data_IF_725920505023
#
_entry.id   IF_725920505023
#
_cell.length_a   1.000
_cell.length_b   1.000
_cell.length_c   1.000
_cell.angle_alpha   90.00
_cell.angle_beta   90.00
_cell.angle_gamma   90.00
#
_symmetry.space_group_name_H-M   'P 1'
#
loop_
_entity.id
_entity.type
_entity.pdbx_description
1 polymer ?
#
# COMPACT_ATOMS: atom_id res chain seq x y z
N UNK A 1 -0.67 51.94 26.51
CA UNK A 1 -1.07 50.50 26.56
C UNK A 1 -1.75 50.10 25.03
N UNK A 2 -0.85 49.36 23.78
CA UNK A 2 -1.83 48.94 22.58
C UNK A 2 -2.29 47.70 22.83
N UNK A 3 -3.55 47.31 22.95
CA UNK A 3 -4.41 46.39 23.02
C UNK A 3 -4.00 45.26 21.90
N UNK A 4 -3.48 43.89 22.36
CA UNK A 4 -2.88 42.50 21.84
C UNK A 4 -4.04 42.43 20.83
N UNK A 5 -4.03 42.69 19.39
CA UNK A 5 -5.15 42.36 18.71
C UNK A 5 -4.97 40.35 18.51
N UNK A 6 -6.08 39.91 18.88
CA UNK A 6 -6.39 38.46 18.57
C UNK A 6 -5.54 37.81 17.41
N UNK A 7 -5.22 36.73 16.76
CA UNK A 7 -4.56 36.72 16.02
C UNK A 7 -6.02 36.10 15.30
N UNK A 8 -6.73 36.95 14.18
CA UNK A 8 -8.14 35.82 13.52
C UNK A 8 -7.05 34.72 13.28
N UNK A 9 -7.87 33.68 13.10
CA UNK A 9 -7.32 32.40 13.01
C UNK A 9 -7.91 32.22 11.24
N UNK A 10 -7.08 32.43 10.43
CA UNK A 10 -6.88 32.47 9.10
C UNK A 10 -6.65 30.82 8.75
N UNK A 11 -7.65 30.61 7.56
CA UNK A 11 -7.92 29.23 6.96
C UNK A 11 -6.29 29.07 6.40
N UNK A 12 -5.48 28.35 6.10
CA UNK A 12 -4.42 27.95 5.14
C UNK A 12 -4.33 27.14 3.83
N UNK A 13 -3.76 27.99 3.25
CA UNK A 13 -3.63 27.30 1.62
C UNK A 13 -2.12 26.89 1.46
N UNK A 14 -1.65 25.36 1.28
CA UNK A 14 -0.78 24.62 0.87
C UNK A 14 -0.84 24.69 -0.48
N UNK A 15 0.77 24.80 -0.97
CA UNK A 15 1.42 25.08 -2.28
C UNK A 15 1.89 24.10 -2.58
N UNK A 16 1.60 23.35 -3.35
CA UNK A 16 2.05 21.41 -4.42
C UNK A 16 2.70 22.41 -5.47
N UNK A 17 3.98 22.71 -5.54
CA UNK A 17 4.43 22.60 -7.01
C UNK A 17 6.30 22.37 -6.68
N UNK A 18 6.87 22.46 -8.20
CA UNK A 18 8.08 22.57 -8.20
C UNK A 18 8.55 24.10 -7.58
N UNK A 19 9.86 23.59 -7.14
CA UNK A 19 10.89 25.17 -6.96
C UNK A 19 12.07 25.35 -7.71
N UNK A 20 11.98 26.18 -7.70
CA UNK A 20 13.31 27.19 -8.32
C UNK A 20 13.18 26.98 -10.04
N UNK A 21 14.19 26.93 -11.11
CA UNK A 21 14.04 26.65 -12.52
C UNK A 21 14.21 24.97 -12.58
N UNK A 22 12.67 24.84 -13.40
CA UNK A 22 12.38 23.40 -13.65
C UNK A 22 12.41 23.60 -14.84
N UNK A 23 12.94 22.00 -16.10
CA UNK A 23 12.87 22.30 -17.52
C UNK A 23 11.51 20.93 -17.28
N UNK A 24 10.92 20.97 -18.38
CA UNK A 24 9.74 19.90 -18.92
C UNK A 24 10.70 19.35 -19.86
N UNK A 25 10.75 18.30 -19.75
CA UNK A 25 11.48 17.12 -20.49
C UNK A 25 11.13 17.05 -21.59
N UNK A 26 9.70 17.23 -21.62
CA UNK A 26 8.90 16.79 -23.16
C UNK A 26 9.17 18.26 -24.22
N UNK A 27 8.94 18.99 -23.59
CA UNK A 27 9.01 20.46 -24.36
C UNK A 27 10.20 20.96 -24.48
N UNK A 28 11.43 20.84 -23.65
CA UNK A 28 12.48 20.88 -23.29
C UNK A 28 12.58 23.02 -22.81
N UNK A 29 11.32 22.80 -22.51
CA UNK A 29 11.08 24.56 -21.86
C UNK A 29 11.70 24.47 -20.55
N UNK A 30 12.48 25.49 -20.36
CA UNK A 30 13.46 25.84 -18.98
C UNK A 30 12.43 26.79 -17.96
N UNK A 31 11.46 26.96 -16.64
CA UNK A 31 10.98 27.47 -16.12
C UNK A 31 11.01 28.36 -14.51
N UNK A 32 11.14 29.67 -14.57
CA UNK A 32 10.86 29.89 -13.32
C UNK A 32 10.51 29.82 -12.39
N UNK A 33 10.15 28.71 -11.78
CA UNK A 33 8.60 28.59 -10.98
C UNK A 33 8.37 29.61 -9.43
N UNK A 34 9.89 29.67 -8.94
CA UNK A 34 9.48 30.54 -7.84
C UNK A 34 8.90 32.18 -8.26
N UNK A 35 8.90 32.90 -9.79
CA UNK A 35 8.51 33.49 -10.26
C UNK A 35 6.71 33.64 -9.91
N UNK A 36 6.02 32.52 -10.54
CA UNK A 36 5.17 32.05 -10.25
C UNK A 36 4.39 32.05 -9.08
N UNK A 37 5.08 31.47 -8.18
CA UNK A 37 4.81 31.55 -6.61
C UNK A 37 4.71 33.04 -5.98
N UNK A 38 5.61 34.08 -6.16
CA UNK A 38 5.92 34.88 -5.30
C UNK A 38 4.96 35.98 -6.46
N UNK A 39 4.99 35.69 -7.67
CA UNK A 39 4.15 37.10 -8.00
C UNK A 39 2.43 36.46 -8.39
N UNK A 40 1.84 35.64 -8.56
CA UNK A 40 0.80 35.19 -8.47
C UNK A 40 0.26 34.50 -7.89
N UNK A 41 0.16 32.92 -6.94
CA UNK A 41 -0.11 31.79 -6.07
C UNK A 41 -0.25 32.86 -4.45
N UNK A 42 1.51 33.11 -4.07
CA UNK A 42 1.23 34.09 -2.83
C UNK A 42 0.01 34.73 -2.71
N UNK A 43 0.72 36.08 -3.91
CA UNK A 43 -0.63 37.33 -3.74
C UNK A 43 -1.99 36.99 -3.63
N UNK A 44 -2.56 36.08 -4.65
CA UNK A 44 -3.76 35.49 -4.83
C UNK A 44 -4.29 35.19 -3.63
N UNK A 45 -3.74 34.42 -2.78
CA UNK A 45 -3.69 33.03 -1.42
C UNK A 45 -4.16 34.12 -0.64
N UNK A 46 -3.50 35.27 0.01
CA UNK A 46 -3.56 36.53 0.89
C UNK A 46 -4.63 37.58 0.17
N UNK A 47 -4.91 37.74 -0.80
CA UNK A 47 -5.70 38.32 -1.31
C UNK A 47 -7.05 37.55 -1.12
N UNK A 48 -7.29 36.63 -1.07
CA UNK A 48 -8.52 35.24 -0.38
C UNK A 48 -8.73 35.57 0.86
N UNK A 49 -7.66 35.89 1.98
CA UNK A 49 -7.60 36.16 3.01
C UNK A 49 -6.92 34.91 3.57
N UNK A 50 -6.13 33.71 3.07
CA UNK A 50 -5.63 32.43 3.66
C UNK A 50 -4.07 33.05 3.70
N UNK A 51 -3.74 32.09 4.61
CA UNK A 51 -2.48 32.27 4.61
C UNK A 51 -1.54 30.94 3.91
N UNK A 52 -0.60 31.35 3.21
CA UNK A 52 -0.15 30.63 2.21
C UNK A 52 1.38 29.84 2.65
N UNK A 53 1.45 28.58 2.52
CA UNK A 53 2.28 27.60 2.74
C UNK A 53 2.57 27.32 1.88
N UNK A 54 3.98 27.20 1.33
CA UNK A 54 4.94 26.32 0.52
C UNK A 54 5.39 24.81 1.04
N UNK A 55 5.67 24.05 0.29
CA UNK A 55 6.71 23.06 1.37
C UNK A 55 8.07 23.13 1.84
N UNK A 56 8.60 23.88 0.58
CA UNK A 56 10.15 24.51 1.24
C UNK A 56 9.85 25.40 2.22
N UNK A 57 8.97 26.37 2.40
CA UNK A 57 8.79 27.03 3.59
C UNK A 57 8.59 26.52 5.25
N UNK A 58 8.54 24.93 5.31
CA UNK A 58 8.17 24.91 6.40
C UNK A 58 9.71 24.18 6.89
N UNK A 59 9.64 25.01 8.18
CA UNK A 59 10.84 24.48 8.62
C UNK A 59 10.76 23.58 10.46
N UNK A 60 11.48 22.13 9.96
CA UNK A 60 11.27 20.98 10.82
C UNK A 60 12.70 20.43 10.91
N UNK A 61 12.88 19.94 12.17
CA UNK A 61 13.55 18.74 12.61
C UNK A 61 13.53 17.33 12.45
N UNK A 62 13.01 17.04 11.21
CA UNK A 62 12.73 15.35 11.07
C UNK A 62 12.53 15.03 9.52
N UNK A 63 12.02 14.04 9.97
CA UNK A 63 11.23 13.13 7.86
C UNK A 63 10.76 14.68 7.70
N UNK A 64 11.31 15.21 6.33
CA UNK A 64 11.19 15.83 5.61
C UNK A 64 9.43 15.61 5.03
N UNK A 65 9.10 14.70 4.87
CA UNK A 65 7.70 14.19 4.49
C UNK A 65 6.62 14.37 5.22
N UNK A 66 6.68 14.12 6.56
CA UNK A 66 5.49 14.29 7.54
C UNK A 66 4.56 15.59 7.53
N UNK A 67 5.39 16.61 7.83
CA UNK A 67 4.77 18.27 7.94
C UNK A 67 4.23 18.35 6.14
N UNK A 68 4.29 17.53 4.95
CA UNK A 68 4.34 18.08 3.80
C UNK A 68 2.37 17.02 4.45
N UNK A 69 2.63 15.72 4.09
CA UNK A 69 1.13 15.01 4.60
C UNK A 69 0.29 15.93 5.57
N UNK A 70 0.57 16.46 6.50
CA UNK A 70 -0.06 16.84 7.68
C UNK A 70 -0.64 18.08 6.51
N UNK A 71 -0.06 18.84 5.97
CA UNK A 71 0.11 20.26 5.03
C UNK A 71 -0.97 19.46 3.98
N UNK A 72 -1.01 18.16 3.13
CA UNK A 72 -2.12 17.57 2.17
C UNK A 72 -3.54 17.26 3.00
N UNK A 73 -3.53 17.25 3.66
CA UNK A 73 -4.67 16.50 4.55
C UNK A 73 -5.22 17.87 5.02
N UNK A 74 -4.70 18.31 6.06
CA UNK A 74 -5.26 19.63 6.60
C UNK A 74 -5.21 21.15 6.47
N UNK A 75 -4.85 21.16 5.32
CA UNK A 75 -4.73 22.53 4.76
C UNK A 75 -6.45 22.76 4.10
N UNK A 76 -6.66 24.15 4.44
CA UNK A 76 -8.07 24.33 4.37
C UNK A 76 -8.37 24.70 2.68
N UNK A 77 -7.59 24.73 1.97
CA UNK A 77 -7.59 24.97 0.17
C UNK A 77 -5.89 24.35 -0.24
N UNK A 78 -5.28 23.52 -1.27
CA UNK A 78 -4.56 23.34 -1.95
C UNK A 78 -4.33 23.43 -3.47
N UNK A 79 -3.55 24.50 -3.53
CA UNK A 79 -3.27 25.01 -4.46
C UNK A 79 -2.42 23.81 -5.54
N UNK A 80 -2.02 22.82 -6.56
CA UNK A 80 -1.38 22.53 -7.23
C UNK A 80 -0.84 22.97 -8.34
N UNK A 81 0.32 23.30 -8.72
CA UNK A 81 0.90 24.02 -10.44
C UNK A 81 1.74 22.51 -10.22
N UNK A 82 1.04 21.92 -11.54
CA UNK A 82 1.29 20.80 -12.36
C UNK A 82 2.75 20.77 -13.26
N UNK A 83 2.88 22.49 -13.66
CA UNK A 83 3.59 23.09 -14.49
C UNK A 83 5.45 22.29 -14.62
N UNK A 84 5.89 21.79 -15.79
CA UNK A 84 6.83 21.64 -16.06
C UNK A 84 6.74 20.04 -15.74
N UNK A 85 5.44 19.32 -16.11
CA UNK A 85 5.06 17.64 -15.86
C UNK A 85 6.11 17.78 -14.37
N UNK A 86 6.19 17.86 -13.35
CA UNK A 86 6.99 18.02 -11.92
C UNK A 86 5.67 16.68 -11.48
N UNK A 87 6.79 15.31 -11.27
CA UNK A 87 6.76 14.30 -11.02
C UNK A 87 6.06 14.15 -9.52
N UNK A 88 6.65 14.66 -8.21
CA UNK A 88 6.01 15.01 -7.03
C UNK A 88 5.08 15.84 -6.60
N UNK A 89 4.91 16.71 -7.51
CA UNK A 89 3.37 18.18 -7.71
C UNK A 89 2.24 16.92 -8.19
N UNK A 90 2.47 16.00 -9.16
CA UNK A 90 1.51 14.98 -9.85
C UNK A 90 1.17 13.99 -8.29
N UNK A 91 2.33 13.44 -8.00
CA UNK A 91 1.95 12.51 -6.43
C UNK A 91 1.08 13.08 -5.10
N UNK A 92 1.58 14.27 -4.92
CA UNK A 92 0.96 15.02 -3.77
C UNK A 92 -0.38 15.60 -4.06
N UNK A 93 -0.70 16.00 -5.42
CA UNK A 93 -1.74 15.81 -6.15
C UNK A 93 -2.73 14.62 -5.80
N UNK A 94 -2.55 13.45 -5.88
CA UNK A 94 -2.87 12.27 -6.10
C UNK A 94 -3.56 11.97 -4.56
N UNK A 95 -2.36 12.14 -3.42
CA UNK A 95 -2.53 12.00 -2.19
C UNK A 95 -3.87 12.79 -1.76
N UNK A 96 -3.68 14.46 -2.13
CA UNK A 96 -4.39 15.61 -2.01
C UNK A 96 -5.90 14.57 -2.22
N UNK A 97 -5.96 14.28 -3.23
CA UNK A 97 -7.44 14.19 -3.85
C UNK A 97 -7.89 12.49 -3.29
N UNK A 98 -7.08 11.75 -2.77
CA UNK A 98 -7.12 10.38 -1.78
C UNK A 98 -7.38 11.00 -0.53
N UNK A 99 -7.20 12.21 0.20
CA UNK A 99 -7.13 12.31 1.28
C UNK A 99 -8.52 13.35 1.72
N UNK A 100 -8.55 14.29 1.32
CA UNK A 100 -9.95 15.52 1.12
C UNK A 100 -10.71 15.46 -0.37
N UNK A 101 -12.09 15.48 -0.30
CA UNK A 101 -12.84 15.39 -1.48
C UNK A 101 -13.04 16.73 -2.10
N UNK A 102 -12.35 18.16 -1.55
CA UNK A 102 -12.87 19.44 -1.97
C UNK A 102 -12.01 19.84 -1.71
N UNK A 103 -12.01 21.65 -1.94
CA UNK A 103 -11.01 22.54 -1.92
C UNK A 103 -9.50 22.36 -2.31
N UNK A 104 -9.55 21.77 -3.77
CA UNK A 104 -8.23 21.62 -4.34
C UNK A 104 -8.27 22.27 -5.68
N UNK A 105 -7.56 23.36 -5.96
CA UNK A 105 -7.44 24.20 -7.26
C UNK A 105 -5.58 23.84 -8.24
N UNK A 106 -6.49 22.95 -9.51
CA UNK A 106 -5.02 22.54 -10.33
C UNK A 106 -5.07 23.76 -11.43
N UNK A 107 -3.62 24.19 -11.38
CA UNK A 107 -2.86 25.27 -12.18
C UNK A 107 -1.93 24.36 -13.27
N UNK A 108 -1.53 25.07 -14.16
CA UNK A 108 -0.27 24.99 -14.42
C UNK A 108 0.01 25.85 -16.28
N UNK A 109 1.01 25.90 -16.30
CA UNK A 109 1.59 26.94 -17.86
C UNK A 109 0.75 26.43 -18.89
N UNK A 110 0.78 26.97 -19.76
CA UNK A 110 -0.02 26.96 -20.83
C UNK A 110 0.68 26.17 -22.37
N UNK A 111 1.95 25.89 -22.44
CA UNK A 111 3.07 25.00 -22.87
C UNK A 111 2.65 23.79 -22.33
N UNK A 112 1.89 23.10 -21.29
CA UNK A 112 2.10 21.69 -21.16
C UNK A 112 0.68 20.82 -22.14
N UNK A 113 1.15 19.95 -23.41
CA UNK A 113 0.14 20.00 -24.40
C UNK A 113 -0.68 18.58 -23.73
N UNK A 114 0.06 18.00 -22.88
CA UNK A 114 -0.39 16.51 -23.03
C UNK A 114 -0.36 16.47 -20.84
N UNK A 115 -1.53 15.92 -20.76
CA UNK A 115 -1.79 15.57 -19.01
C UNK A 115 -1.97 13.94 -18.97
N UNK A 116 -1.13 13.23 -18.21
CA UNK A 116 -1.84 11.90 -17.82
C UNK A 116 -3.21 11.70 -17.54
N UNK A 117 -3.21 10.75 -18.05
CA UNK A 117 -5.22 10.39 -18.55
C UNK A 117 -5.95 10.55 -17.23
N UNK A 118 -5.56 9.99 -16.47
CA UNK A 118 -6.03 10.48 -14.67
C UNK A 118 -6.65 11.74 -14.41
N UNK A 119 -5.28 12.87 -15.19
CA UNK A 119 -5.83 14.36 -14.71
C UNK A 119 -6.71 14.95 -16.20
N UNK A 120 -6.73 14.40 -17.17
CA UNK A 120 -7.71 15.07 -17.80
C UNK A 120 -9.27 15.21 -17.28
N UNK A 121 -9.59 14.51 -16.67
CA UNK A 121 -10.95 14.55 -15.93
C UNK A 121 -10.85 16.06 -15.05
N UNK A 122 -9.94 16.46 -14.82
CA UNK A 122 -9.92 17.49 -13.38
C UNK A 122 -9.81 18.81 -13.98
N UNK A 123 -10.33 19.61 -13.76
CA UNK A 123 -10.44 21.39 -14.01
C UNK A 123 -9.47 22.02 -13.62
N UNK A 124 -8.52 22.41 -14.79
CA UNK A 124 -6.96 22.92 -15.00
C UNK A 124 -6.85 24.14 -15.41
N UNK A 125 -6.61 25.30 -14.13
CA UNK A 125 -6.69 26.70 -14.73
C UNK A 125 -5.15 27.14 -15.38
N UNK A 126 -4.76 27.70 -16.21
CA UNK A 126 -3.91 27.57 -17.60
C UNK A 126 -3.30 29.31 -17.06
N UNK A 127 -1.76 29.67 -17.28
CA UNK A 127 -1.37 30.93 -17.75
C UNK A 127 -0.17 30.83 -18.12
N UNK A 128 0.19 31.96 -18.92
CA UNK A 128 1.00 32.22 -19.55
C UNK A 128 2.53 32.05 -18.81
N UNK A 129 3.28 31.57 -19.12
CA UNK A 129 4.52 31.49 -18.57
C UNK A 129 5.73 31.93 -19.69
N UNK A 130 6.80 32.75 -19.83
CA UNK A 130 7.59 32.82 -20.63
C UNK A 130 9.83 32.31 -20.63
N UNK A 131 9.11 31.48 -19.53
CA UNK A 131 10.57 30.74 -19.51
C UNK A 131 11.04 31.51 -18.18
N UNK A 132 11.81 32.69 -18.24
CA UNK A 132 12.85 33.06 -17.54
C UNK A 132 11.99 34.54 -16.18
N UNK A 133 10.18 34.47 -16.80
CA UNK A 133 9.56 35.05 -15.64
C UNK A 133 7.78 35.12 -17.16
N UNK A 134 7.49 35.96 -16.45
CA UNK A 134 5.37 35.99 -16.49
C UNK A 134 5.51 37.59 -17.04
N UNK A 135 4.87 37.72 -18.11
CA UNK A 135 4.23 39.10 -18.01
C UNK A 135 3.31 40.05 -17.20
N UNK A 136 3.86 40.93 -16.75
CA UNK A 136 3.11 41.43 -15.85
C UNK A 136 1.12 41.68 -16.10
N UNK A 137 0.65 41.72 -17.61
CA UNK A 137 -0.69 41.66 -17.67
C UNK A 137 -0.78 40.52 -17.34
N UNK A 138 -0.46 39.34 -17.74
CA UNK A 138 -0.83 37.75 -17.05
C UNK A 138 -0.78 37.65 -15.83
N UNK A 139 0.14 38.33 -15.28
CA UNK A 139 0.42 38.31 -13.52
C UNK A 139 -0.71 38.91 -12.91
N UNK A 140 -1.09 40.13 -13.69
CA UNK A 140 -2.67 40.80 -12.71
C UNK A 140 -3.79 40.08 -13.34
N UNK A 141 -4.06 39.03 -14.65
CA UNK A 141 -5.40 38.63 -15.08
C UNK A 141 -4.91 37.57 -14.50
N UNK A 142 -4.40 36.44 -14.30
CA UNK A 142 -4.18 35.12 -13.39
C UNK A 142 -4.39 35.12 -12.11
N UNK A 143 -3.80 36.01 -11.06
CA UNK A 143 -3.82 36.50 -9.97
C UNK A 143 -5.53 36.93 -9.54
N UNK A 144 -5.84 37.19 -10.41
CA UNK A 144 -7.36 37.72 -10.10
C UNK A 144 -8.58 36.24 -9.97
N UNK A 145 -7.81 35.62 -11.70
CA UNK A 145 -8.53 34.26 -12.12
C UNK A 145 -8.65 33.65 -10.77
N UNK A 146 -7.05 33.64 -10.20
CA UNK A 146 -6.90 32.28 -9.23
C UNK A 146 -7.65 32.76 -7.73
N UNK A 147 -7.52 33.82 -7.36
CA UNK A 147 -8.08 34.66 -5.96
C UNK A 147 -9.61 35.00 -5.88
N UNK A 148 -10.20 34.37 -7.04
CA UNK A 148 -12.01 34.40 -7.50
C UNK A 148 -11.63 33.15 -7.01
N UNK A 149 -11.28 32.01 -8.03
CA UNK A 149 -11.69 31.04 -7.66
C UNK A 149 -11.20 30.27 -6.14
N UNK A 150 -10.20 30.52 -5.65
CA UNK A 150 -10.15 30.11 -4.09
C UNK A 150 -11.16 30.87 -3.40
N UNK A 151 -11.47 31.77 -3.60
CA UNK A 151 -12.74 32.42 -2.99
C UNK A 151 -14.13 31.75 -3.01
N UNK A 152 -14.38 31.63 -3.91
CA UNK A 152 -15.43 30.65 -4.82
C UNK A 152 -15.36 28.96 -3.82
N UNK A 153 -14.22 28.29 -4.23
CA UNK A 153 -14.27 27.33 -3.32
C UNK A 153 -14.45 26.93 -2.02
N UNK A 154 -13.74 27.65 -1.19
CA UNK A 154 -13.68 28.06 0.01
C UNK A 154 -14.96 28.35 0.82
N UNK A 155 -15.89 29.21 0.43
CA UNK A 155 -16.51 29.37 0.48
C UNK A 155 -18.34 28.76 0.45
N UNK A 156 -17.87 27.65 -0.39
CA UNK A 156 -18.62 27.15 -1.02
C UNK A 156 -19.21 26.49 -0.15
N UNK A 157 -20.86 26.10 0.06
CA UNK A 157 -21.64 25.64 0.85
C UNK A 157 -22.47 24.85 0.21
N UNK A 158 -23.00 23.68 0.28
CA UNK A 158 -22.04 22.50 0.60
C UNK A 158 -20.55 22.36 0.19
N UNK A 159 -19.85 21.87 0.28
CA UNK A 159 -18.52 22.17 -0.67
C UNK A 159 -18.61 21.37 -1.91
N UNK A 160 -18.14 21.69 -2.83
CA UNK A 160 -18.49 20.38 -4.01
C UNK A 160 -17.19 19.31 -4.08
N UNK A 161 -17.42 18.58 -4.61
CA UNK A 161 -16.68 17.54 -4.93
C UNK A 161 -15.55 17.83 -6.04
N UNK A 162 -14.17 18.08 -5.74
CA UNK A 162 -13.14 18.43 -6.88
C UNK A 162 -12.30 17.26 -7.12
N UNK A 163 -12.54 16.29 -6.32
CA UNK A 163 -11.45 15.05 -6.64
C UNK A 163 -12.51 13.80 -7.54
N UNK A 164 -11.30 13.54 -8.22
CA UNK A 164 -11.30 11.69 -9.26
C UNK A 164 -11.93 10.74 -7.83
N UNK A 165 -10.93 10.91 -7.14
CA UNK A 165 -11.40 9.10 -6.51
C UNK A 165 -12.45 9.52 -5.73
N UNK A 166 -12.75 10.43 -5.04
CA UNK A 166 -14.05 10.63 -4.22
C UNK A 166 -15.70 10.36 -5.49
N UNK A 167 -15.10 11.02 -7.01
CA UNK A 167 -16.53 10.81 -7.85
C UNK A 167 -16.61 9.22 -8.23
N UNK A 168 -15.43 8.79 -8.51
CA UNK A 168 -15.17 7.77 -8.81
C UNK A 168 -15.81 6.40 -7.58
N UNK A 169 -15.11 6.12 -6.78
CA UNK A 169 -15.23 5.64 -5.65
C UNK A 169 -16.49 6.26 -4.43
N UNK A 170 -17.54 5.79 -4.89
CA UNK A 170 -18.55 5.94 -4.43
C UNK A 170 -18.86 5.75 -2.60
N UNK A 171 -18.80 6.10 -2.26
CA UNK A 171 -19.21 5.97 -0.78
C UNK A 171 -18.04 5.31 0.39
N UNK A 172 -17.12 5.95 0.18
CA UNK A 172 -15.67 5.98 0.58
C UNK A 172 -15.38 7.56 1.57
N UNK A 173 -15.40 7.12 2.75
CA UNK A 173 -14.82 8.27 3.53
C UNK A 173 -13.61 8.93 3.89
N UNK A 174 -13.76 10.58 4.05
CA UNK A 174 -12.28 10.98 3.88
C UNK A 174 -12.13 11.19 5.48
N UNK A 175 -10.77 10.97 5.24
CA UNK A 175 -10.02 10.71 6.76
C UNK A 175 -10.25 12.08 7.95
N UNK A 176 -10.27 12.91 7.35
CA UNK A 176 -11.03 13.64 8.38
C UNK A 176 -12.70 13.47 8.74
N UNK A 177 -13.27 13.46 8.13
CA UNK A 177 -14.27 12.78 8.45
C UNK A 177 -14.39 11.53 9.23
N UNK A 178 -13.75 10.55 8.85
CA UNK A 178 -13.72 9.49 10.01
C UNK A 178 -12.88 9.70 11.35
N UNK A 179 -12.02 10.56 11.09
CA UNK A 179 -11.37 10.86 12.65
C UNK A 179 -12.77 11.74 13.63
N UNK A 180 -13.41 12.73 12.82
CA UNK A 180 -14.16 13.27 13.60
C UNK A 180 -15.29 12.15 14.45
N UNK A 181 -16.01 11.56 13.02
CA UNK A 181 -16.60 10.76 13.43
C UNK A 181 -16.20 10.07 14.80
N UNK A 182 -14.54 9.30 14.69
CA UNK A 182 -14.53 8.64 16.13
C UNK A 182 -14.58 9.31 17.08
N UNK A 183 -14.55 10.50 17.10
CA UNK A 183 -14.46 11.51 18.63
C UNK A 183 -16.17 11.57 18.68
N UNK A 184 -16.47 11.65 18.26
CA UNK A 184 -17.95 11.83 18.48
C UNK A 184 -18.55 10.47 19.06
N UNK A 185 -18.21 9.32 18.47
CA UNK A 185 -18.72 7.85 19.25
C UNK A 185 -17.81 7.70 20.25
N UNK A 186 -16.60 8.28 20.74
CA UNK A 186 -16.20 8.30 21.59
C UNK A 186 -16.85 9.12 22.58
N UNK A 187 -17.37 10.69 22.63
CA UNK A 187 -17.74 11.02 23.55
C UNK A 187 -18.99 10.22 23.64
N UNK A 188 -19.67 9.87 22.96
CA UNK A 188 -21.17 9.72 22.84
C UNK A 188 -20.97 7.98 24.29
N UNK A 189 -19.97 7.06 23.66
CA UNK A 189 -19.84 6.26 24.15
C UNK A 189 -19.51 6.34 25.95
N UNK A 190 -18.86 7.89 26.25
CA UNK A 190 -18.59 8.07 27.70
C UNK A 190 -19.59 8.68 28.39
N UNK A 191 -21.04 9.33 27.40
CA UNK A 191 -21.67 10.02 28.04
C UNK A 191 -22.88 9.24 28.45
N UNK A 192 -23.26 7.85 27.92
CA UNK A 192 -24.38 7.39 27.43
C UNK A 192 -23.96 5.73 27.83
N UNK A 193 -23.77 5.34 29.11
CA UNK A 193 -23.59 3.89 28.86
C UNK A 193 -24.67 2.97 28.56
N UNK A 194 -26.62 3.44 28.66
CA UNK A 194 -27.67 2.53 28.25
C UNK A 194 -28.36 3.34 27.17
N UNK A 195 -27.80 3.66 26.24
CA UNK A 195 -28.55 4.66 24.97
C UNK A 195 -28.44 3.41 23.66
N UNK A 196 -27.78 2.38 23.87
CA UNK A 196 -28.19 1.65 22.31
C UNK A 196 -29.04 0.72 22.42
N UNK A 197 -30.17 1.11 22.17
CA UNK A 197 -31.15 1.09 21.23
C UNK A 197 -32.33 1.95 20.91
N UNK A 198 -32.10 2.49 19.55
CA UNK A 198 -33.37 2.99 18.39
C UNK A 198 -32.58 3.53 17.37
N UNK A 199 -32.57 2.89 16.65
CA UNK A 199 -32.58 3.76 14.60
C UNK A 199 -32.15 4.79 14.62
N UNK A 200 -30.34 4.06 14.19
CA UNK A 200 -29.90 5.35 12.77
C UNK A 200 -28.53 4.69 12.86
N UNK A 201 -28.94 3.78 11.35
CA UNK A 201 -27.86 2.78 11.08
C UNK A 201 -26.60 3.11 10.04
N UNK A 202 -26.03 4.71 10.02
CA UNK A 202 -25.17 4.80 9.17
C UNK A 202 -23.86 5.53 9.79
N UNK A 203 -23.70 6.38 10.58
CA UNK A 203 -23.04 6.86 11.49
C UNK A 203 -22.45 5.92 12.54
N UNK A 204 -23.19 5.85 13.35
CA UNK A 204 -23.05 4.16 14.15
C UNK A 204 -22.02 3.33 13.75
N UNK A 205 -22.18 2.94 12.30
CA UNK A 205 -21.68 1.91 12.05
C UNK A 205 -20.32 2.06 11.70
N UNK A 206 -20.24 3.00 11.16
CA UNK A 206 -18.60 3.14 10.72
C UNK A 206 -17.80 3.46 11.80
N UNK A 207 -18.60 4.07 12.76
CA UNK A 207 -17.70 4.19 14.34
C UNK A 207 -17.32 3.29 14.97
N UNK A 208 -18.06 2.19 14.78
CA UNK A 208 -18.29 1.03 15.35
C UNK A 208 -17.48 0.04 14.61
N UNK A 209 -17.29 -0.19 13.19
CA UNK A 209 -16.60 -0.65 12.38
C UNK A 209 -14.99 0.01 12.63
N UNK A 210 -14.37 1.14 12.94
CA UNK A 210 -13.06 1.72 13.40
C UNK A 210 -12.85 1.19 14.72
N UNK A 211 -13.73 0.77 15.75
CA UNK A 211 -13.73 0.52 16.64
C UNK A 211 -13.10 -1.18 16.76
N UNK A 212 -13.88 -1.86 16.32
CA UNK A 212 -13.77 -3.01 15.95
C UNK A 212 -12.14 -3.19 15.39
N UNK A 213 -12.05 -2.77 14.26
CA UNK A 213 -11.13 -2.95 13.21
C UNK A 213 -9.36 -2.43 14.60
N UNK A 214 -9.59 -1.55 15.20
CA UNK A 214 -8.50 -1.46 16.27
C UNK A 214 -8.43 -2.58 17.10
N UNK A 215 -9.38 -3.32 17.72
CA UNK A 215 -9.75 -4.12 18.66
C UNK A 215 -8.64 -5.19 18.02
N UNK A 216 -9.09 -5.64 16.75
CA UNK A 216 -8.59 -6.61 15.28
C UNK A 216 -7.25 -6.34 15.23
N UNK A 217 -6.57 -5.20 15.25
CA UNK A 217 -5.59 -5.03 15.25
C UNK A 217 -4.43 -5.30 16.72
N UNK A 218 -5.35 -4.60 17.61
CA UNK A 218 -4.62 -5.34 18.99
C UNK A 218 -4.71 -7.00 19.50
N UNK A 219 -5.45 -7.70 18.82
CA UNK A 219 -5.32 -8.85 19.30
C UNK A 219 -4.62 -9.50 18.58
N UNK A 220 -4.62 -9.32 17.24
CA UNK A 220 -3.26 -9.88 16.44
C UNK A 220 -1.48 -9.61 16.88
N UNK A 221 -1.80 -8.52 17.10
CA UNK A 221 -0.20 -7.92 17.88
C UNK A 221 0.04 -8.78 19.49
N UNK A 222 -1.07 -9.28 20.39
CA UNK A 222 -1.04 -10.15 21.45
C UNK A 222 -1.09 -11.10 20.76
N UNK A 223 -0.89 -11.52 19.65
CA UNK A 223 -1.56 -13.10 18.98
C UNK A 223 -2.88 -14.12 19.04
N UNK A 224 -3.83 -13.33 19.79
CA UNK A 224 -4.81 -13.65 20.09
C UNK A 224 -5.81 -13.65 18.89
N UNK A 225 -5.25 -14.46 18.07
CA UNK A 225 -6.09 -14.54 16.56
C UNK A 225 -7.71 -15.56 16.95
N UNK A 226 -8.15 -15.84 18.03
CA UNK A 226 -9.68 -16.34 17.85
C UNK A 226 -9.96 -15.04 18.23
N UNK A 227 -9.90 -14.34 19.50
CA UNK A 227 -10.47 -12.95 19.45
C UNK A 227 -10.38 -11.86 18.58
N UNK A 228 -9.38 -12.44 17.34
CA UNK A 228 -9.48 -11.49 16.13
C UNK A 228 -10.18 -11.57 15.11
N UNK A 229 -10.26 -13.01 15.06
CA UNK A 229 -11.30 -13.86 14.22
C UNK A 229 -12.43 -13.47 14.43
N UNK A 230 -13.27 -13.61 15.20
CA UNK A 230 -14.45 -13.23 15.93
C UNK A 230 -14.89 -11.62 15.50
N UNK A 231 -14.05 -10.58 16.24
CA UNK A 231 -13.79 -9.33 15.37
C UNK A 231 -13.85 -8.94 14.38
N UNK A 232 -13.49 -9.96 13.48
CA UNK A 232 -13.25 -9.55 12.15
C UNK A 232 -14.61 -9.90 11.37
N UNK A 233 -15.10 -11.51 11.15
CA UNK A 233 -16.08 -11.94 11.00
C UNK A 233 -17.40 -10.86 11.41
N UNK A 234 -17.73 -10.39 12.49
CA UNK A 234 -18.76 -9.12 12.99
C UNK A 234 -18.21 -8.24 11.93
N UNK A 235 -17.01 -7.64 11.85
CA UNK A 235 -16.88 -6.48 10.97
C UNK A 235 -17.98 -7.20 9.30
N UNK A 236 -17.07 -7.90 8.64
CA UNK A 236 -17.52 -8.85 7.56
C UNK A 236 -19.10 -8.66 7.73
N UNK A 237 -19.51 -9.23 8.85
CA UNK A 237 -20.80 -9.78 8.57
C UNK A 237 -22.04 -8.57 8.54
N UNK A 238 -21.53 -7.24 9.42
CA UNK A 238 -22.18 -6.11 9.51
C UNK A 238 -21.76 -5.18 7.71
N UNK A 239 -20.70 -5.22 7.15
CA UNK A 239 -20.56 -4.75 6.07
C UNK A 239 -21.87 -5.63 5.21
N UNK A 240 -21.79 -6.79 5.36
CA UNK A 240 -22.67 -7.52 4.45
C UNK A 240 -24.72 -7.52 4.40
N UNK A 241 -24.52 -6.60 6.17
CA UNK A 241 -25.82 -6.88 6.55
C UNK A 241 -26.62 -5.16 5.84
N UNK A 242 -25.46 -4.23 5.90
CA UNK A 242 -25.50 -2.60 5.10
C UNK A 242 -25.97 -3.13 3.32
N UNK A 243 -25.00 -3.59 3.08
CA UNK A 243 -25.93 -4.06 1.52
C UNK A 243 -25.61 -5.86 1.45
N UNK A 244 -26.56 -6.86 1.12
CA UNK A 244 -26.35 -7.83 0.98
C UNK A 244 -25.52 -7.96 -0.66
N UNK A 245 -25.88 -6.95 -1.69
CA UNK A 245 -25.25 -7.39 -2.76
C UNK A 245 -23.88 -6.67 -3.08
N UNK A 246 -23.56 -6.00 -1.92
CA UNK A 246 -21.69 -5.71 -1.97
C UNK A 246 -21.09 -6.73 -2.33
N UNK A 247 -20.33 -6.78 -3.09
CA UNK A 247 -18.43 -7.15 -3.53
C UNK A 247 -18.14 -7.43 -1.90
N UNK A 248 -17.66 -9.03 -1.69
CA UNK A 248 -16.69 -9.08 -0.57
C UNK A 248 -15.43 -8.30 -1.08
N UNK A 249 -14.93 -7.42 0.11
CA UNK A 249 -14.10 -6.56 0.56
C UNK A 249 -12.56 -7.04 0.50
N UNK A 250 -11.51 -7.64 -1.00
CA UNK A 250 -10.75 -8.12 -0.69
C UNK A 250 -9.84 -8.49 1.15
N UNK A 251 -9.37 -7.01 1.47
CA UNK A 251 -8.53 -6.54 2.75
C UNK A 251 -9.61 -7.38 3.40
N UNK A 252 -10.36 -7.36 3.87
CA UNK A 252 -11.21 -7.97 5.28
C UNK A 252 -11.22 -9.65 4.86
N UNK A 253 -11.49 -9.91 3.40
CA UNK A 253 -11.38 -11.60 3.33
C UNK A 253 -10.36 -11.74 3.52
N UNK A 254 -9.05 -11.36 2.80
CA UNK A 254 -7.52 -12.05 2.80
C UNK A 254 -7.16 -11.92 4.67
N UNK A 255 -7.33 -10.93 5.28
CA UNK A 255 -6.52 -10.64 6.38
C UNK A 255 -7.58 -11.67 7.29
N UNK A 256 -9.08 -11.80 7.12
CA UNK A 256 -9.95 -13.10 8.17
C UNK A 256 -9.45 -14.48 8.02
N UNK A 257 -9.05 -14.53 6.34
CA UNK A 257 -8.62 -15.96 6.11
C UNK A 257 -7.51 -15.98 6.78
N UNK A 258 -6.31 -15.32 7.14
CA UNK A 258 -5.27 -14.82 7.40
C UNK A 258 -5.28 -15.38 9.12
N UNK A 259 -6.60 -14.48 9.40
CA UNK A 259 -6.49 -14.94 10.92
C UNK A 259 -7.13 -16.21 11.50
N UNK A 260 -7.89 -17.02 10.71
CA UNK A 260 -8.53 -18.21 10.64
C UNK A 260 -7.76 -19.31 10.62
N UNK A 261 -6.70 -19.24 9.83
CA UNK A 261 -5.78 -20.43 9.77
C UNK A 261 -5.06 -20.84 10.90
N UNK A 262 -4.44 -19.23 11.32
CA UNK A 262 -3.30 -18.51 12.56
C UNK A 262 -4.05 -19.04 13.93
N UNK A 263 -5.44 -19.07 13.97
CA UNK A 263 -6.61 -19.29 15.17
C UNK A 263 -6.08 -20.80 15.57
N UNK A 264 -6.01 -22.30 14.47
CA UNK A 264 -6.37 -22.99 14.65
C UNK A 264 -7.25 -23.63 15.47
N UNK A 265 -8.67 -23.19 15.22
CA UNK A 265 -9.46 -23.44 15.60
C UNK A 265 -11.24 -23.97 14.81
N UNK A 266 -11.70 -24.89 15.06
CA UNK A 266 -11.77 -25.83 16.31
C UNK A 266 -10.32 -26.77 15.81
N UNK A 267 -9.88 -27.04 15.05
CA UNK A 267 -8.60 -27.51 14.60
C UNK A 267 -7.96 -27.26 13.58
N UNK A 268 -6.97 -27.60 13.56
CA UNK A 268 -5.84 -26.66 12.14
C UNK A 268 -6.45 -27.04 11.00
N UNK A 269 -6.76 -28.23 11.19
CA UNK A 269 -7.42 -28.76 9.52
C UNK A 269 -9.10 -27.49 8.95
N UNK A 270 -9.00 -27.44 9.86
CA UNK A 270 -10.63 -26.98 9.82
C UNK A 270 -10.47 -25.81 9.69
N UNK A 271 -9.65 -25.11 10.56
CA UNK A 271 -9.24 -23.39 10.24
C UNK A 271 -8.87 -23.48 9.18
N UNK A 272 -7.66 -24.40 8.66
CA UNK A 272 -7.04 -24.05 6.93
C UNK A 272 -8.52 -24.52 5.75
N UNK A 273 -9.40 -25.09 6.18
CA UNK A 273 -10.38 -25.26 4.79
C UNK A 273 -11.72 -24.19 5.33
N UNK A 274 -11.45 -23.55 6.46
CA UNK A 274 -12.66 -22.24 6.33
C UNK A 274 -11.81 -21.19 5.67
N UNK A 275 -9.92 -20.90 6.03
CA UNK A 275 -9.46 -20.29 5.39
C UNK A 275 -9.71 -20.42 3.68
N UNK A 276 -9.42 -21.49 3.69
CA UNK A 276 -9.48 -21.83 1.97
C UNK A 276 -10.98 -20.95 1.43
N UNK A 277 -12.40 -21.33 1.89
CA UNK A 277 -13.36 -21.05 1.46
C UNK A 277 -13.57 -19.63 1.61
N UNK A 278 -12.88 -18.86 2.47
CA UNK A 278 -13.02 -17.54 2.51
C UNK A 278 -12.35 -16.68 1.35
N UNK A 279 -11.23 -17.20 0.81
CA UNK A 279 -10.40 -17.35 -0.11
C UNK A 279 -11.11 -17.15 -1.64
N UNK A 280 -11.81 -18.49 -1.61
CA UNK A 280 -12.54 -18.85 -2.88
C UNK A 280 -13.53 -17.72 -3.28
N UNK A 281 -14.12 -17.21 -2.24
CA UNK A 281 -14.48 -15.80 -2.38
C UNK A 281 -14.30 -14.52 -3.55
N UNK A 282 -12.79 -14.57 -3.60
CA UNK A 282 -12.02 -13.81 -4.20
C UNK A 282 -11.71 -14.00 -5.58
N UNK A 283 -12.21 -15.67 -5.55
CA UNK A 283 -11.56 -16.36 -7.10
C UNK A 283 -10.33 -16.31 -7.34
N UNK A 284 -9.73 -16.79 -6.60
CA UNK A 284 -8.08 -16.60 -7.07
C UNK A 284 -7.59 -17.50 -8.19
N UNK A 285 -8.55 -18.22 -8.51
CA UNK A 285 -8.07 -18.79 -10.24
C UNK A 285 -7.66 -17.88 -11.12
N UNK A 286 -8.85 -16.72 -11.20
CA UNK A 286 -8.52 -15.78 -11.74
C UNK A 286 -8.25 -14.20 -11.42
N UNK A 287 -8.01 -14.54 -10.18
CA UNK A 287 -7.51 -13.09 -9.70
C UNK A 287 -5.61 -12.66 -10.02
N UNK A 288 -5.51 -11.23 -10.08
CA UNK A 288 -4.61 -10.78 -10.66
C UNK A 288 -3.81 -10.36 -9.43
N UNK A 289 -4.53 -10.16 -8.11
CA UNK A 289 -4.03 -9.66 -6.73
C UNK A 289 -3.45 -10.97 -5.86
N UNK A 290 -2.21 -10.03 -5.93
CA UNK A 290 -0.77 -11.00 -5.68
C UNK A 290 -0.75 -11.38 -4.24
N UNK A 291 -1.82 -10.79 -3.10
CA UNK A 291 -2.16 -10.86 -1.52
C UNK A 291 -2.95 -12.23 -1.83
N UNK A 292 -3.99 -12.18 -2.57
CA UNK A 292 -5.08 -13.27 -2.71
C UNK A 292 -4.41 -14.68 -3.21
N UNK A 293 -3.26 -14.48 -3.82
CA UNK A 293 -2.39 -15.67 -4.55
C UNK A 293 -1.63 -16.14 -3.34
N UNK A 294 -1.14 -15.01 -3.26
CA UNK A 294 0.12 -15.61 -1.55
C UNK A 294 0.09 -16.19 -0.62
N UNK A 295 -1.77 -15.93 0.00
CA UNK A 295 -2.80 -16.37 0.69
C UNK A 295 -3.24 -18.04 0.90
N UNK A 296 -3.43 -17.68 -0.89
CA UNK A 296 -4.32 -19.01 -1.23
C UNK A 296 -3.15 -20.65 -1.35
N UNK A 297 -1.75 -19.78 -2.08
CA UNK A 297 -0.76 -20.74 -1.66
C UNK A 297 -0.67 -21.19 -0.55
N UNK A 298 -0.40 -20.13 0.74
CA UNK A 298 -0.25 -20.69 2.06
C UNK A 298 -0.83 -21.70 2.57
N UNK A 299 -2.54 -21.52 2.04
CA UNK A 299 -3.48 -22.38 2.71
C UNK A 299 -3.29 -23.54 2.41
N UNK A 300 -3.36 -23.57 0.74
CA UNK A 300 -2.76 -25.10 0.11
C UNK A 300 -1.70 -25.92 0.31
N UNK A 301 -0.48 -24.84 0.52
CA UNK A 301 0.77 -25.48 1.43
C UNK A 301 0.48 -26.26 2.00
N UNK A 302 -0.29 -25.78 3.17
CA UNK A 302 -0.54 -26.25 4.75
C UNK A 302 -1.75 -27.30 4.48
N UNK A 303 -2.63 -27.19 3.59
CA UNK A 303 -3.45 -28.24 3.61
C UNK A 303 -2.51 -29.64 3.01
N UNK A 304 -1.95 -29.16 2.01
CA UNK A 304 -1.13 -30.33 1.68
C UNK A 304 -0.37 -31.32 3.16
N UNK A 305 0.76 -30.01 3.40
CA UNK A 305 1.19 -30.65 4.93
C UNK A 305 0.41 -31.73 6.07
N UNK A 306 -0.51 -31.35 6.10
CA UNK A 306 -1.86 -32.01 6.85
C UNK A 306 -2.36 -33.13 6.05
N UNK A 307 -2.53 -32.87 5.14
CA UNK A 307 -3.42 -34.25 3.74
C UNK A 307 -2.93 -35.44 3.49
N UNK A 308 -1.71 -34.60 2.54
CA UNK A 308 -0.95 -35.00 1.99
C UNK A 308 -1.97 -35.57 0.32
N UNK A 309 -2.65 -34.69 0.32
CA UNK A 309 -3.24 -34.45 -1.06
C UNK A 309 -2.53 -33.91 -1.64
N UNK A 310 -1.82 -34.49 -3.41
CA UNK A 310 -1.69 -33.99 -4.36
C UNK A 310 -2.41 -32.90 -5.09
N UNK A 311 -3.62 -32.88 -4.97
CA UNK A 311 -4.67 -31.60 -5.30
C UNK A 311 -4.40 -29.80 -4.62
N UNK A 312 -3.91 -30.35 -3.32
CA UNK A 312 -3.64 -28.88 -2.48
C UNK A 312 -2.02 -28.72 -2.91
N UNK A 313 -1.00 -29.53 -3.25
CA UNK A 313 -0.05 -29.14 -3.72
C UNK A 313 0.11 -28.55 -4.73
N UNK A 314 -0.45 -29.29 -5.66
CA UNK A 314 -0.80 -28.13 -7.41
C UNK A 314 -1.40 -27.11 -6.92
N UNK A 315 -2.05 -26.50 -6.19
CA UNK A 315 -2.52 -25.49 -5.98
C UNK A 315 -2.03 -24.54 -5.83
N UNK A 316 -1.45 -25.23 -4.55
CA UNK A 316 -0.40 -24.10 -3.77
C UNK A 316 0.96 -24.13 -4.68
N UNK A 317 1.49 -25.01 -5.93
CA UNK A 317 2.21 -24.15 -7.12
C UNK A 317 1.62 -23.41 -7.47
N UNK A 318 0.23 -23.28 -8.05
CA UNK A 318 -0.41 -22.32 -9.31
C UNK A 318 -0.14 -21.08 -8.39
N UNK A 319 -0.78 -21.22 -7.30
CA UNK A 319 -1.31 -19.92 -6.86
C UNK A 319 0.54 -19.26 -6.35
N UNK A 320 0.97 -19.50 -5.96
CA UNK A 320 2.57 -19.06 -5.70
C UNK A 320 3.36 -18.37 -7.27
N UNK A 321 3.39 -19.84 -8.63
CA UNK A 321 3.88 -19.27 -9.52
C UNK A 321 3.14 -18.01 -10.10
N UNK A 322 1.87 -17.85 -9.96
CA UNK A 322 0.69 -16.88 -10.68
C UNK A 322 1.37 -15.86 -9.65
N UNK A 323 1.20 -15.69 -8.16
CA UNK A 323 1.70 -14.68 -7.66
C UNK A 323 3.19 -14.11 -7.76
N UNK A 324 4.24 -15.13 -8.01
CA UNK A 324 5.76 -14.44 -8.23
C UNK A 324 5.09 -13.70 -9.95
N UNK A 325 4.93 -14.46 -11.55
CA UNK A 325 5.23 -14.02 -12.12
C UNK A 325 4.35 -12.63 -12.24
N UNK A 326 3.59 -11.93 -11.40
CA UNK A 326 2.88 -11.10 -11.14
C UNK A 326 3.31 -9.75 -10.72
N UNK A 327 3.76 -10.58 -9.60
CA UNK A 327 4.99 -9.51 -8.75
C UNK A 327 6.22 -9.39 -8.81
N UNK A 328 7.02 -10.51 -9.22
CA UNK A 328 8.02 -10.60 -9.17
C UNK A 328 8.85 -10.41 -7.75
N UNK A 329 8.58 -10.81 -6.66
CA UNK A 329 8.57 -10.86 -5.27
C UNK A 329 9.74 -11.99 -4.82
N UNK A 330 10.42 -11.89 -4.05
CA UNK A 330 11.28 -12.95 -3.51
C UNK A 330 10.46 -14.35 -2.51
N UNK A 331 9.25 -13.87 -2.00
CA UNK A 331 8.17 -14.21 -1.31
C UNK A 331 7.83 -15.35 -1.85
N UNK A 332 7.16 -14.77 -3.10
CA UNK A 332 6.17 -16.12 -3.92
C UNK A 332 7.21 -16.65 -4.36
N UNK A 333 8.60 -16.27 -4.77
CA UNK A 333 9.27 -17.34 -5.78
C UNK A 333 10.26 -17.96 -4.83
N UNK A 334 10.71 -17.73 -3.56
CA UNK A 334 11.07 -18.58 -3.20
C UNK A 334 9.89 -19.88 -2.48
N UNK A 335 9.01 -19.71 -2.20
CA UNK A 335 7.91 -20.81 -1.67
C UNK A 335 7.29 -21.46 -2.83
N UNK A 336 7.71 -20.59 -3.83
CA UNK A 336 7.41 -21.89 -5.70
C UNK A 336 8.31 -22.75 -5.58
N UNK A 337 9.62 -21.99 -5.59
CA UNK A 337 10.45 -22.81 -5.59
C UNK A 337 11.07 -24.32 -4.77
N UNK A 338 10.40 -23.65 -3.35
CA UNK A 338 10.47 -25.12 -2.80
C UNK A 338 9.36 -26.21 -2.93
N UNK A 339 8.34 -25.74 -3.30
CA UNK A 339 7.15 -26.67 -3.63
C UNK A 339 7.39 -26.88 -4.80
N UNK A 340 8.11 -27.20 -5.60
CA UNK A 340 8.44 -27.34 -6.95
C UNK A 340 9.30 -28.51 -6.98
N UNK A 341 10.07 -28.35 -5.67
CA UNK A 341 11.42 -29.55 -4.80
C UNK A 341 10.06 -30.83 -4.62
N UNK A 342 9.36 -30.24 -4.00
CA UNK A 342 8.30 -30.72 -2.81
C UNK A 342 7.73 -31.80 -4.03
N UNK A 343 6.96 -31.29 -4.88
CA UNK A 343 6.45 -31.92 -6.23
C UNK A 343 6.88 -32.77 -7.13
N UNK A 344 8.22 -32.29 -7.31
CA UNK A 344 9.15 -33.22 -7.77
C UNK A 344 9.61 -34.54 -7.32
N UNK A 345 9.65 -34.20 -5.81
CA UNK A 345 9.84 -35.32 -4.92
C UNK A 345 8.81 -36.61 -4.87
N UNK A 346 7.17 -36.11 -4.98
CA UNK A 346 6.09 -36.90 -5.41
C UNK A 346 5.84 -36.98 -6.80
N UNK A 347 6.17 -36.83 -7.70
CA UNK A 347 5.57 -37.20 -9.11
C UNK A 347 5.97 -38.53 -9.51
N UNK A 348 4.95 -38.83 -10.03
CA UNK A 348 4.65 -39.78 -10.71
C UNK A 348 5.83 -40.53 -11.73
N UNK A 349 5.92 -39.26 -12.61
CA UNK A 349 7.02 -39.33 -13.89
C UNK A 349 8.15 -38.67 -13.45
N UNK A 350 9.39 -39.57 -14.25
CA UNK A 350 10.64 -39.23 -13.80
C UNK A 350 11.06 -37.82 -14.82
N UNK A 351 9.91 -37.34 -15.76
CA UNK A 351 10.40 -35.77 -16.80
C UNK A 351 9.63 -34.71 -16.09
N UNK A 352 8.54 -34.74 -15.28
CA UNK A 352 8.26 -34.01 -14.36
C UNK A 352 8.98 -33.78 -13.41
N UNK A 353 9.31 -34.66 -12.59
CA UNK A 353 10.26 -34.42 -11.57
C UNK A 353 11.54 -33.87 -12.01
N UNK A 354 12.09 -33.64 -12.86
CA UNK A 354 13.47 -33.34 -13.40
C UNK A 354 12.83 -32.14 -14.04
N UNK A 355 11.51 -31.91 -14.39
CA UNK A 355 11.00 -30.34 -14.93
C UNK A 355 10.41 -29.34 -13.76
N UNK A 356 10.39 -29.66 -12.54
CA UNK A 356 9.81 -29.12 -11.73
C UNK A 356 11.60 -28.78 -11.16
N UNK A 357 12.11 -29.64 -10.84
CA UNK A 357 13.82 -29.51 -9.96
C UNK A 357 14.40 -28.37 -10.70
N UNK A 358 13.88 -28.44 -12.15
CA UNK A 358 15.04 -27.40 -13.18
C UNK A 358 14.48 -25.94 -13.00
N UNK A 359 12.69 -25.53 -13.08
CA UNK A 359 12.29 -24.82 -12.89
C UNK A 359 12.14 -24.17 -11.09
N UNK A 360 12.31 -25.13 -10.61
CA UNK A 360 12.64 -24.46 -8.95
C UNK A 360 13.98 -23.74 -8.66
N UNK A 361 15.27 -24.43 -9.67
CA UNK A 361 16.48 -23.60 -9.57
C UNK A 361 16.36 -22.39 -10.25
N UNK A 362 15.78 -22.63 -11.23
CA UNK A 362 15.59 -20.80 -12.52
C UNK A 362 14.93 -19.87 -11.24
N UNK A 363 13.73 -20.59 -11.02
CA UNK A 363 13.04 -19.41 -10.10
C UNK A 363 13.69 -19.11 -8.83
N UNK A 364 15.13 -20.02 -8.06
CA UNK A 364 15.58 -19.59 -7.04
C UNK A 364 16.76 -18.52 -7.80
N UNK A 365 16.97 -18.78 -8.59
CA UNK A 365 18.43 -17.35 -9.49
C UNK A 365 17.94 -16.31 -9.92
N UNK A 366 16.02 -16.00 -10.23
CA UNK A 366 15.52 -14.52 -9.93
C UNK A 366 15.24 -14.16 -9.09
N UNK A 367 15.29 -15.08 -7.55
CA UNK A 367 15.08 -14.78 -6.22
C UNK A 367 16.27 -14.02 -5.57
N UNK A 368 17.43 -14.69 -6.23
CA UNK A 368 18.83 -13.95 -5.71
C UNK A 368 18.82 -12.54 -6.29
N UNK A 369 18.56 -12.40 -7.53
CA UNK A 369 18.79 -11.33 -8.03
C UNK A 369 17.69 -10.01 -7.70
N UNK A 370 16.80 -10.91 -7.37
CA UNK A 370 15.78 -9.71 -6.47
C UNK A 370 16.35 -9.45 -4.94
N UNK A 371 16.21 -9.99 -4.62
CA UNK A 371 17.01 -10.15 -2.89
C UNK A 371 18.38 -9.47 -3.22
N UNK A 372 19.24 -9.27 -4.00
CA UNK A 372 20.47 -8.51 -3.83
C UNK A 372 20.35 -6.99 -4.14
N UNK A 373 19.12 -6.79 -5.05
CA UNK A 373 18.66 -5.76 -5.35
C UNK A 373 17.42 -5.06 -4.44
N UNK A 374 16.99 -5.76 -3.61
CA UNK A 374 16.66 -5.31 -2.17
C UNK A 374 17.60 -4.78 -1.19
N UNK A 375 18.57 -5.45 -0.98
CA UNK A 375 19.46 -5.50 -0.01
C UNK A 375 20.44 -4.02 -0.34
N UNK A 376 20.55 -3.46 -1.32
CA UNK A 376 21.54 -2.35 -1.47
C UNK A 376 20.75 -1.21 -1.44
N UNK A 377 19.03 -1.07 -0.87
CA UNK A 377 18.50 -0.19 -0.44
C UNK A 377 18.57 -0.01 1.32
N UNK A 378 19.63 0.73 1.68
CA UNK A 378 20.12 1.39 2.63
C UNK A 378 18.65 1.63 3.97
N UNK A 379 17.40 1.96 3.46
CA UNK A 379 16.37 2.11 4.24
C UNK A 379 15.47 1.12 4.26
N UNK A 380 15.94 -0.06 3.87
CA UNK A 380 15.24 -1.33 4.35
C UNK A 380 14.86 -1.91 5.48
N UNK A 381 13.71 -1.85 6.05
CA UNK A 381 13.48 -1.97 7.60
C UNK A 381 14.03 -3.70 8.35
N UNK A 382 14.55 -3.61 9.18
CA UNK A 382 15.40 -4.71 9.60
C UNK A 382 14.38 -5.65 10.02
N UNK A 383 13.45 -5.94 10.21
CA UNK A 383 12.19 -7.18 9.89
C UNK A 383 12.32 -7.57 8.81
N UNK A 384 12.28 -6.74 7.66
CA UNK A 384 12.24 -7.23 6.26
C UNK A 384 13.04 -7.57 5.70
N UNK A 385 14.20 -7.18 6.03
CA UNK A 385 15.72 -7.18 5.69
C UNK A 385 16.43 -9.03 6.16
N UNK A 386 15.63 -9.34 7.30
CA UNK A 386 16.10 -10.62 8.10
C UNK A 386 15.36 -11.78 6.98
N UNK A 387 14.23 -11.34 6.13
CA UNK A 387 13.34 -12.27 5.80
C UNK A 387 13.73 -12.39 4.26
N UNK A 388 14.78 -11.25 4.09
CA UNK A 388 15.35 -11.11 2.65
C UNK A 388 16.59 -12.10 3.07
N UNK A 389 17.32 -11.89 3.91
CA UNK A 389 18.65 -12.80 3.79
C UNK A 389 18.45 -14.15 4.26
N UNK A 390 17.48 -14.32 4.48
CA UNK A 390 16.70 -15.67 4.85
C UNK A 390 16.51 -16.45 3.48
N UNK A 391 15.88 -15.72 2.63
CA UNK A 391 15.67 -15.86 1.47
C UNK A 391 16.64 -15.98 0.65
N UNK A 392 17.66 -15.47 0.84
CA UNK A 392 19.08 -15.78 -0.42
C UNK A 392 19.49 -16.99 0.16
N UNK A 393 19.63 -17.21 2.01
CA UNK A 393 20.24 -18.17 2.05
C UNK A 393 19.41 -19.57 1.62
N UNK A 394 17.97 -19.71 1.34
CA UNK A 394 17.58 -20.89 1.61
C UNK A 394 17.42 -21.18 -0.27
N UNK A 395 17.36 -19.65 -1.13
CA UNK A 395 17.94 -19.67 -3.02
C UNK A 395 19.60 -20.12 -2.93
N UNK A 396 20.44 -19.55 -2.45
CA UNK A 396 21.82 -20.23 -2.64
C UNK A 396 21.92 -21.53 -2.19
N UNK A 397 21.25 -22.08 -0.75
CA UNK A 397 21.13 -23.85 -0.83
C UNK A 397 20.18 -24.51 -1.91
N UNK A 398 19.36 -23.77 -2.19
CA UNK A 398 18.45 -24.84 -3.90
C UNK A 398 19.43 -24.94 -4.90
N UNK A 399 19.81 -23.58 -4.82
CA UNK A 399 20.86 -23.71 -5.96
C UNK A 399 22.68 -24.72 -5.80
N UNK A 400 22.80 -25.53 -4.77
CA UNK A 400 23.75 -25.85 -4.36
C UNK A 400 25.08 -25.64 -4.29
N UNK A 401 24.88 -24.01 -3.94
CA UNK A 401 26.18 -22.77 -3.58
C UNK A 401 25.83 -23.01 -1.82
N UNK A 402 26.10 -24.12 -1.00
CA UNK A 402 26.27 -23.91 0.35
C UNK A 402 27.11 -23.10 1.35
N UNK A 403 28.42 -22.52 0.86
CA UNK A 403 29.17 -21.92 1.28
C UNK A 403 28.48 -20.56 1.54
N UNK A 404 28.07 -19.96 0.19
CA UNK A 404 26.71 -18.44 0.31
C UNK A 404 25.73 -18.99 1.14
N UNK A 405 25.09 -19.90 1.02
CA UNK A 405 23.55 -20.22 2.19
C UNK A 405 24.13 -20.21 3.56
N UNK A 406 25.17 -20.51 4.08
CA UNK A 406 25.73 -20.87 5.61
C UNK A 406 26.23 -19.07 5.77
N UNK A 407 26.57 -18.45 4.85
CA UNK A 407 27.13 -17.08 4.98
C UNK A 407 26.12 -16.08 5.42
N UNK A 408 25.32 -16.21 4.52
CA UNK A 408 23.86 -15.26 4.61
C UNK A 408 22.69 -16.26 5.41
N UNK A 409 22.70 -17.60 6.53
CA UNK A 409 22.24 -17.83 7.30
C UNK A 409 22.76 -16.91 8.37
N UNK A 410 23.99 -16.87 8.46
CA UNK A 410 24.70 -15.61 9.81
C UNK A 410 24.73 -14.62 9.34
N UNK A 411 24.75 -14.05 8.95
CA UNK A 411 24.38 -12.29 8.70
C UNK A 411 22.62 -12.05 8.84
N UNK A 412 21.90 -12.70 8.38
CA UNK A 412 20.42 -13.69 9.03
C UNK A 412 20.17 -13.38 10.36
N UNK A 413 21.21 -14.11 11.29
CA UNK A 413 20.90 -14.50 12.45
C UNK A 413 21.66 -13.49 13.12
N UNK A 414 22.83 -12.57 13.25
CA UNK A 414 23.42 -11.87 14.02
C UNK A 414 22.90 -10.59 14.60
N UNK A 415 21.80 -10.01 14.07
CA UNK A 415 21.51 -9.23 14.93
C UNK A 415 20.50 -9.41 16.24
N UNK A 416 21.26 -9.15 17.00
CA UNK A 416 20.26 -9.76 18.73
C UNK A 416 19.10 -9.70 18.37
N UNK A 417 18.18 -8.42 17.67
CA UNK A 417 16.64 -8.44 17.67
C UNK A 417 16.21 -9.14 17.13
N UNK A 418 16.94 -10.23 16.15
CA UNK A 418 16.05 -11.34 15.96
C UNK A 418 15.01 -12.70 16.48
N UNK A 419 13.95 -12.60 16.47
CA UNK A 419 13.71 -13.33 17.56
C UNK A 419 13.77 -14.81 17.05
N UNK A 420 13.48 -15.64 18.08
CA UNK A 420 14.60 -16.66 18.23
C UNK A 420 12.82 -17.93 17.44
N UNK A 421 12.00 -17.32 17.75
CA UNK A 421 10.69 -18.51 16.78
C UNK A 421 11.39 -18.33 14.60
N UNK A 422 11.68 -16.95 14.80
CA UNK A 422 12.52 -16.31 13.33
C UNK A 422 13.36 -17.47 12.72
N UNK A 423 14.56 -17.59 13.81
CA UNK A 423 15.62 -18.18 13.50
C UNK A 423 15.25 -20.12 13.35
N UNK A 424 14.07 -20.45 14.53
CA UNK A 424 14.03 -21.65 14.31
C UNK A 424 13.18 -22.32 13.30
N UNK A 425 11.98 -21.23 12.53
CA UNK A 425 11.19 -21.45 11.23
C UNK A 425 12.34 -21.60 10.17
N UNK A 426 13.32 -20.86 10.47
CA UNK A 426 14.15 -20.58 9.22
C UNK A 426 14.68 -21.86 9.06
N UNK A 427 15.57 -22.16 10.17
CA UNK A 427 16.47 -23.68 9.69
C UNK A 427 15.21 -25.37 9.45
N UNK A 428 14.26 -25.16 10.25
CA UNK A 428 13.46 -26.08 9.81
C UNK A 428 13.26 -26.03 8.73
N UNK A 429 12.85 -24.58 7.77
CA UNK A 429 13.06 -24.41 6.39
C UNK A 429 13.78 -25.37 5.73
N UNK A 430 15.24 -24.86 6.11
CA UNK A 430 16.54 -25.15 5.31
C UNK A 430 16.50 -26.81 5.60
N UNK A 431 16.52 -27.29 6.52
CA UNK A 431 16.49 -28.79 6.82
C UNK A 431 15.57 -29.51 6.34
N UNK A 432 14.26 -28.87 6.17
CA UNK A 432 13.42 -29.65 4.95
C UNK A 432 14.32 -29.61 3.31
N UNK A 433 14.73 -28.53 3.42
CA UNK A 433 14.83 -28.35 1.84
C UNK A 433 16.56 -29.30 1.51
N UNK A 434 16.96 -29.36 2.35
CA UNK A 434 18.18 -30.08 2.55
C UNK A 434 18.04 -32.04 1.93
N UNK A 435 16.74 -32.16 2.37
CA UNK A 435 16.18 -33.72 2.45
C UNK A 435 15.67 -33.48 0.88
N UNK A 436 15.29 -32.94 -0.04
CA UNK A 436 14.70 -32.78 -0.63
C UNK A 436 15.87 -32.37 -1.76
N UNK A 437 16.56 -32.18 -1.49
CA UNK A 437 17.95 -32.09 -2.21
C UNK A 437 18.81 -33.30 -2.18
N UNK A 438 19.05 -34.12 -1.47
CA UNK A 438 19.65 -35.15 -1.05
C UNK A 438 19.23 -36.21 -2.51
N UNK A 439 18.24 -36.38 -2.21
CA UNK A 439 17.38 -37.09 -3.23
C UNK A 439 17.02 -36.61 -4.93
N UNK A 440 17.62 -35.29 -4.93
CA UNK A 440 17.23 -34.79 -6.23
C UNK A 440 16.95 -35.43 -7.73
N UNK A 441 16.39 -35.41 -8.74
CA UNK A 441 15.96 -36.34 -9.71
C UNK A 441 17.37 -35.81 -10.42
N UNK A 442 18.23 -34.98 -10.62
CA UNK A 442 19.00 -34.23 -11.54
C UNK A 442 20.01 -35.36 -11.57
N UNK A 443 20.57 -36.27 -10.47
CA UNK A 443 21.22 -37.03 -10.22
C UNK A 443 21.44 -38.20 -11.57
N UNK A 444 20.15 -38.40 -11.80
CA UNK A 444 19.98 -39.78 -13.13
C UNK A 444 19.98 -38.56 -14.71
N UNK A 445 19.86 -37.08 -14.27
CA UNK A 445 20.11 -36.65 -15.73
C UNK A 445 21.72 -36.44 -15.90
N UNK A 446 22.47 -36.19 -15.00
CA UNK A 446 24.21 -36.51 -15.13
C UNK A 446 24.64 -37.91 -15.37
N UNK A 447 23.90 -38.73 -15.56
CA UNK A 447 24.59 -40.16 -15.38
C UNK A 447 24.19 -40.84 -17.19
N UNK A 448 23.37 -40.12 -17.78
CA UNK A 448 22.94 -40.44 -18.59
C UNK A 448 23.60 -39.57 -20.04
N UNK A 449 24.50 -39.04 -19.65
CA UNK A 449 25.01 -38.19 -20.76
C UNK A 449 26.40 -38.61 -21.09
N UNK A 450 26.68 -39.95 -21.91
CA UNK A 450 27.61 -40.17 -22.40
C UNK A 450 26.91 -41.14 -24.14
#
# INVERSE_FOLDING_TARGET
MPEGTAAENRGTCFVVMGFGKKTDFETGRTLDLDKTYRNIIKPAVKAAGLECVRADEIVHSGLIDVPMYEQLLNADVVVADLSTSNKNAFYELGVRHALKPYTTLVICEDGIKTFPFDINHVAVRQYHHMGEGIDFDEVERFRKVLTDAIVEIYNKQPPQNDSPVYAFLNGLTPPALARAMHGVAEAVAKSAPDAVADGGGSVADAATHSVLMQQVDKAQKEGDFTTAKVLLSTVRGMMKAADPNRPEDPYIVQRLALITYKAKQPTPQQALEEARALLETLNPVTSNDTETLGLWGAVHKRLWDETQDLAHLDEAVRGYERGFYLRNDYYNGINLAFLLNVRAANAQSRAEAVADFVQAERVRREVLSICEALLKNESLPEAEKYWVLATEAEAYLGVGDEANAQRKLEEAFAPASTAQWMKESTREQMDKLRRLLADSPLKYVKEGGE
#
